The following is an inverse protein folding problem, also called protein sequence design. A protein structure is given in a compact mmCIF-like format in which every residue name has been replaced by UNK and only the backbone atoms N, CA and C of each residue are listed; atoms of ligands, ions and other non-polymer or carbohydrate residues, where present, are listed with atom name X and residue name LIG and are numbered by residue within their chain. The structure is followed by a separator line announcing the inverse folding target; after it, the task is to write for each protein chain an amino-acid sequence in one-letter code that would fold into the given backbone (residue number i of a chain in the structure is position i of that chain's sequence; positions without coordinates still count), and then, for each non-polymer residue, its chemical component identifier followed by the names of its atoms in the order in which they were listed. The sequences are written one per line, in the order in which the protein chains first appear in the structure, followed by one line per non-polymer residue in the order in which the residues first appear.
data_IF_854422017918
#
_entry.id   IF_854422017918
#
_cell.length_a   1.000
_cell.length_b   1.000
_cell.length_c   1.000
_cell.angle_alpha   90.00
_cell.angle_beta   90.00
_cell.angle_gamma   90.00
#
_symmetry.space_group_name_H-M   'P 1'
#
loop_
_entity.id
_entity.type
_entity.pdbx_description
1 polymer ?
#
# COMPACT_ATOMS: atom_id res chain seq x y z
N UNK A 1 3.90 12.24 -1.79
CA UNK A 1 3.47 10.83 -1.52
C UNK A 1 3.41 10.21 -0.37
N UNK A 2 4.08 10.59 0.91
CA UNK A 2 3.81 10.31 2.21
C UNK A 2 2.33 10.49 2.41
N UNK A 3 1.81 11.80 2.05
CA UNK A 3 0.08 11.84 2.23
C UNK A 3 -0.84 11.00 1.91
N UNK A 4 -0.48 11.02 0.46
CA UNK A 4 -1.51 9.74 -0.39
C UNK A 4 -1.52 8.42 0.00
N UNK A 5 0.35 7.94 0.80
CA UNK A 5 0.20 6.36 1.83
C UNK A 5 -0.16 6.52 2.37
N UNK A 6 -0.72 7.68 3.50
CA UNK A 6 -0.85 8.01 5.03
C UNK A 6 -2.61 8.06 4.69
N UNK A 7 -2.92 8.43 3.74
CA UNK A 7 -4.32 8.26 3.51
C UNK A 7 -4.78 7.38 3.08
N UNK A 8 -3.92 6.58 2.39
CA UNK A 8 -4.69 5.00 1.90
C UNK A 8 -4.70 3.99 2.91
N UNK A 9 -3.42 3.91 4.02
CA UNK A 9 -3.88 3.72 4.62
C UNK A 9 -4.47 3.71 5.97
N UNK A 10 -4.76 4.72 6.57
CA UNK A 10 -6.04 5.66 7.23
C UNK A 10 -7.11 4.58 6.84
N UNK A 11 -7.65 4.49 5.33
CA UNK A 11 -8.67 4.11 4.48
C UNK A 11 -8.87 2.56 4.71
N UNK A 12 -7.80 1.75 4.59
CA UNK A 12 -7.65 0.86 4.79
C UNK A 12 -7.64 0.30 6.39
N UNK A 13 -7.35 0.58 7.22
CA UNK A 13 -7.19 0.85 8.81
C UNK A 13 -8.70 0.95 9.11
N UNK A 14 -9.53 1.85 8.39
CA UNK A 14 -10.77 2.53 9.26
C UNK A 14 -12.14 1.41 8.72
N UNK A 15 -12.11 0.74 7.13
CA UNK A 15 -12.96 -0.41 7.00
C UNK A 15 -12.24 -1.50 7.74
N UNK A 16 -11.48 -1.90 8.17
CA UNK A 16 -10.86 -3.27 8.57
C UNK A 16 -11.42 -2.75 10.06
N UNK A 17 -11.04 -1.68 10.95
CA UNK A 17 -11.80 -1.82 11.73
C UNK A 17 -13.37 -1.77 12.11
N UNK A 18 -13.82 -1.17 10.89
CA UNK A 18 -15.37 -1.25 11.18
C UNK A 18 -16.27 -2.51 10.37
N UNK A 19 -15.59 -3.54 9.85
CA UNK A 19 -15.94 -4.87 10.14
C UNK A 19 -16.51 -5.31 8.44
N UNK A 20 -16.90 -6.09 8.41
CA UNK A 20 -17.07 -6.80 7.06
C UNK A 20 -18.14 -5.74 6.37
N UNK A 21 -18.27 -5.49 4.83
CA UNK A 21 -19.15 -5.31 4.40
C UNK A 21 -18.87 -3.30 3.89
N UNK A 22 -18.07 -3.15 5.33
CA UNK A 22 -17.52 -1.06 5.08
C UNK A 22 -16.69 -0.99 4.66
N UNK A 23 -16.79 -0.03 3.26
CA UNK A 23 -15.97 0.37 2.02
C UNK A 23 -15.58 2.05 2.39
N UNK A 24 -14.93 2.70 1.55
CA UNK A 24 -14.86 3.89 1.14
C UNK A 24 -13.93 3.98 0.24
N UNK A 25 -14.11 5.23 -0.80
CA UNK A 25 -13.84 5.37 -1.71
C UNK A 25 -12.23 6.61 -1.56
N UNK A 26 -11.97 6.61 -1.91
CA UNK A 26 -10.73 7.62 -2.36
C UNK A 26 -9.84 7.82 -3.51
N UNK A 27 -9.39 8.53 -3.55
CA UNK A 27 -8.58 8.99 -4.95
C UNK A 27 -7.48 9.33 -4.70
N UNK A 28 -6.68 8.55 -5.45
CA UNK A 28 -5.27 8.47 -5.54
C UNK A 28 -4.55 9.01 -6.77
N UNK A 29 -3.49 9.94 -6.52
CA UNK A 29 -3.03 10.55 -7.82
C UNK A 29 -1.24 10.23 -7.63
N UNK A 30 -1.14 9.40 -8.10
CA UNK A 30 0.34 9.12 -8.73
C UNK A 30 0.86 9.96 -9.85
N UNK A 31 1.72 10.83 -9.65
CA UNK A 31 2.55 12.02 -10.56
C UNK A 31 3.88 11.56 -10.91
N UNK A 32 4.13 10.01 -10.05
CA UNK A 32 5.79 9.82 -10.73
C UNK A 32 5.94 8.94 -9.46
N UNK A 33 6.64 8.09 -10.09
CA UNK A 33 7.21 6.77 -9.40
C UNK A 33 6.25 5.52 -9.67
N UNK A 34 6.72 4.24 -9.12
CA UNK A 34 6.02 2.98 -9.45
C UNK A 34 5.29 2.63 -8.19
N UNK A 35 3.67 2.98 -8.30
CA UNK A 35 2.74 2.30 -7.43
C UNK A 35 2.50 0.87 -7.52
N UNK A 36 2.64 -0.05 -6.30
CA UNK A 36 2.18 -1.58 -6.81
C UNK A 36 1.90 -1.82 -5.54
N UNK A 37 0.62 -2.38 -5.48
CA UNK A 37 0.03 -3.49 -4.67
C UNK A 37 0.52 -5.00 -5.14
N UNK A 38 1.09 -5.20 -3.97
CA UNK A 38 1.76 -6.87 -3.88
C UNK A 38 0.51 -7.53 -2.86
N UNK A 39 -0.16 -8.70 -3.67
CA UNK A 39 -1.37 -9.89 -3.14
C UNK A 39 -0.57 -10.76 -2.74
N UNK A 40 0.93 -11.20 -2.46
CA UNK A 40 1.45 -12.48 -2.55
C UNK A 40 1.97 -11.66 -0.74
N UNK A 41 2.32 -10.56 -0.69
CA UNK A 41 3.16 -10.32 0.55
C UNK A 41 2.37 -9.54 1.22
N UNK A 42 1.16 -9.28 1.07
CA UNK A 42 0.17 -7.73 1.69
C UNK A 42 0.79 -6.99 1.80
N UNK A 43 1.32 -6.50 1.18
CA UNK A 43 2.38 -4.80 0.94
C UNK A 43 1.87 -3.95 -0.25
N UNK A 44 2.18 -2.66 0.18
CA UNK A 44 1.92 -1.70 -1.03
C UNK A 44 3.15 -0.86 -0.81
N UNK A 45 3.84 -0.74 -2.28
CA UNK A 45 5.19 -0.29 -2.18
C UNK A 45 4.45 0.77 -3.06
N UNK A 46 5.81 1.89 -3.05
CA UNK A 46 5.89 3.18 -4.00
C UNK A 46 7.05 3.43 -4.41
N UNK A 47 7.28 3.07 -5.29
CA UNK A 47 9.00 3.85 -5.47
C UNK A 47 9.14 4.92 -6.58
N UNK A 48 10.39 5.86 -5.75
CA UNK A 48 10.54 7.11 -6.69
C UNK A 48 12.01 7.20 -6.68
N UNK A 49 12.20 8.07 -7.72
CA UNK A 49 13.71 8.42 -7.89
C UNK A 49 13.93 9.93 -7.33
N UNK A 50 14.64 10.18 -6.59
CA UNK A 50 15.00 11.23 -6.21
C UNK A 50 16.37 12.01 -5.69
N UNK A 51 16.93 13.25 -5.74
CA UNK A 51 18.26 13.54 -5.95
C UNK A 51 18.62 13.95 -4.10
N UNK A 52 17.33 13.59 -3.65
CA UNK A 52 17.79 13.79 -2.06
C UNK A 52 17.66 12.21 -0.94
N UNK A 53 18.14 12.00 -0.72
CA UNK A 53 18.43 11.20 0.49
C UNK A 53 17.38 11.06 1.37
N UNK A 54 16.64 10.39 1.73
CA UNK A 54 15.68 10.40 3.10
C UNK A 54 15.76 9.48 4.37
N UNK A 55 16.62 8.36 4.25
CA UNK A 55 16.80 7.81 4.67
C UNK A 55 18.45 7.52 4.64
N UNK A 56 19.40 7.01 5.54
CA UNK A 56 20.40 6.40 5.83
C UNK A 56 20.37 5.11 4.55
N UNK A 57 21.74 5.08 3.90
CA UNK A 57 21.69 4.36 2.76
C UNK A 57 21.16 2.88 3.39
N UNK A 58 20.29 1.90 2.41
CA UNK A 58 20.25 0.64 3.42
C UNK A 58 19.47 0.23 4.19
N UNK A 59 19.44 0.78 5.64
CA UNK A 59 18.32 1.20 6.30
C UNK A 59 16.95 1.58 6.24
N UNK A 60 16.29 1.59 7.24
CA UNK A 60 14.50 1.15 6.94
C UNK A 60 14.44 2.13 8.19
N UNK A 61 13.83 3.62 7.55
CA UNK A 61 13.38 3.73 8.97
C UNK A 61 11.53 3.97 8.97
N UNK A 62 11.39 3.83 10.19
CA UNK A 62 9.64 3.53 10.45
C UNK A 62 9.02 5.45 11.02
N UNK A 63 8.14 5.77 10.02
CA UNK A 63 7.17 6.76 10.61
C UNK A 63 6.24 6.51 10.38
N UNK A 64 5.44 6.56 11.46
CA UNK A 64 4.25 5.44 11.97
C UNK A 64 3.94 4.43 10.91
N UNK A 65 3.15 3.82 10.24
CA UNK A 65 2.63 3.14 9.80
C UNK A 65 3.57 2.84 8.88
N UNK A 66 4.55 3.53 8.08
CA UNK A 66 5.07 3.81 6.95
C UNK A 66 6.40 3.82 7.22
N UNK A 67 7.20 2.20 6.46
CA UNK A 67 8.45 1.83 6.08
C UNK A 67 9.17 3.15 4.94
N UNK A 68 10.21 3.70 5.56
CA UNK A 68 11.15 4.44 4.08
C UNK A 68 12.26 4.32 4.01
N UNK A 69 12.64 3.30 2.71
CA UNK A 69 13.60 2.84 2.62
C UNK A 69 14.46 3.62 1.46
N UNK A 70 15.95 3.90 1.68
CA UNK A 70 16.71 4.72 0.37
C UNK A 70 17.90 3.57 -0.19
N UNK A 71 18.00 3.53 -0.91
CA UNK A 71 18.77 2.89 -2.31
C UNK A 71 20.16 3.88 -2.97
N UNK A 72 21.34 4.14 -3.04
CA UNK A 72 21.47 4.64 -4.62
C UNK A 72 21.56 3.68 -5.78
N UNK A 73 20.94 4.94 -6.98
CA UNK A 73 20.84 4.14 -7.95
C UNK A 73 22.76 4.28 -8.53
N UNK A 74 22.71 3.78 -10.00
CA UNK A 74 23.77 3.86 -10.80
C UNK A 74 24.10 5.21 -11.09
N UNK A 75 23.21 6.05 -10.64
CA UNK A 75 23.18 7.96 -11.42
C UNK A 75 23.70 8.81 -10.50
N UNK A 76 24.13 8.45 -9.49
CA UNK A 76 24.49 9.33 -8.45
C UNK A 76 22.39 10.03 -7.65
N UNK A 77 21.98 9.62 -8.16
CA UNK A 77 20.16 9.55 -7.45
C UNK A 77 20.08 8.55 -6.47
N UNK A 78 19.10 8.47 -5.57
CA UNK A 78 18.66 7.58 -4.77
C UNK A 78 17.21 6.82 -5.18
N UNK A 79 16.86 5.78 -5.05
CA UNK A 79 15.44 5.27 -4.84
C UNK A 79 14.90 5.56 -3.68
N UNK A 80 13.94 6.03 -3.66
CA UNK A 80 12.93 5.81 -2.31
C UNK A 80 11.90 5.16 -2.23
N UNK A 81 11.73 4.13 -1.54
CA UNK A 81 10.65 3.41 -1.35
C UNK A 81 9.74 3.23 0.09
N UNK A 82 8.46 3.74 0.05
CA UNK A 82 7.72 3.67 0.60
C UNK A 82 6.70 2.99 0.44
N UNK A 83 6.63 1.88 1.85
CA UNK A 83 6.02 1.17 2.40
C UNK A 83 4.77 0.40 3.37
N UNK A 84 3.83 0.27 3.00
CA UNK A 84 2.90 -0.38 4.12
C UNK A 84 2.67 -1.89 3.88
N UNK A 85 2.88 -2.59 5.17
CA UNK A 85 3.01 -4.23 5.14
C UNK A 85 1.46 -4.78 5.85
N UNK A 86 0.73 -5.15 5.33
CA UNK A 86 -0.37 -5.38 5.84
C UNK A 86 -0.54 -6.90 6.84
N UNK A 87 0.61 -7.74 6.43
CA UNK A 87 1.14 -9.19 6.19
C UNK A 87 0.61 -9.50 8.41
N UNK A 88 0.93 -8.29 8.85
CA UNK A 88 1.31 -8.67 10.46
C UNK A 88 -0.13 -8.11 11.11
N UNK A 89 -0.78 -7.59 10.50
CA UNK A 89 -2.33 -7.23 10.69
C UNK A 89 -3.37 -8.45 10.51
N UNK A 90 -2.79 -9.66 10.32
CA UNK A 90 -4.05 -10.62 9.15
C UNK A 90 -4.43 -9.86 8.34
N UNK A 91 -4.13 -9.58 7.32
CA UNK A 91 -5.12 -8.39 6.62
C UNK A 91 -4.58 -9.41 4.62
N UNK A 92 -5.75 -9.89 4.09
CA UNK A 92 -4.91 -10.53 2.68
C UNK A 92 -5.54 -9.19 2.24
N UNK A 93 -4.40 -8.28 1.02
CA UNK A 93 -4.92 -7.77 0.13
C UNK A 93 -5.27 -8.06 -0.73
N UNK A 94 -6.08 -7.41 -1.65
CA UNK A 94 -6.75 -8.42 -3.34
C UNK A 94 -6.98 -7.18 -4.17
N UNK A 95 -6.64 -7.35 -4.89
CA UNK A 95 -6.42 -6.02 -6.03
C UNK A 95 -7.58 -6.53 -7.38
N UNK A 96 -8.98 -6.02 -6.84
CA UNK A 96 -10.00 -6.17 -8.02
C UNK A 96 -9.50 -5.46 -9.56
N UNK A 97 -8.62 -5.91 -10.60
CA UNK A 97 -7.53 -5.05 -11.34
C UNK A 97 -6.78 -6.09 -11.92
N UNK A 98 -6.54 -6.58 -13.27
CA UNK A 98 -5.42 -7.71 -13.88
C UNK A 98 -4.34 -7.22 -13.56
N UNK A 99 -3.87 -5.54 -13.13
CA UNK A 99 -2.67 -4.91 -13.55
C UNK A 99 -2.89 -4.30 -11.94
N UNK A 100 -1.54 -4.90 -11.03
CA UNK A 100 -1.59 -4.64 -10.06
C UNK A 100 0.08 -3.35 -9.71
N UNK A 101 -0.20 -2.48 -10.87
CA UNK A 101 0.80 -1.24 -11.29
C UNK A 101 -0.28 -0.40 -11.12
N UNK A 102 -0.31 0.91 -10.28
CA UNK A 102 -1.06 1.92 -10.77
C UNK A 102 -0.23 3.22 -11.17
N UNK A 103 -0.57 3.93 -12.11
CA UNK A 103 -0.34 4.97 -12.74
C UNK A 103 -1.28 6.33 -12.81
N UNK A 104 -0.81 7.69 -12.59
CA UNK A 104 -2.09 8.54 -12.88
C UNK A 104 -3.17 8.70 -11.55
N UNK A 105 -4.37 9.43 -11.99
CA UNK A 105 -5.45 9.51 -11.08
C UNK A 105 -6.27 8.71 -11.41
N UNK A 106 -6.16 7.84 -10.05
CA UNK A 106 -7.36 6.19 -9.70
C UNK A 106 -8.33 6.76 -8.91
N UNK A 107 -9.24 6.40 -9.31
CA UNK A 107 -10.61 6.25 -7.91
C UNK A 107 -10.62 5.27 -7.52
N UNK A 108 -10.73 4.63 -6.02
CA UNK A 108 -10.12 3.42 -5.36
C UNK A 108 -11.28 3.13 -4.89
N UNK A 109 -11.98 2.00 -4.71
CA UNK A 109 -13.03 1.60 -3.52
C UNK A 109 -12.15 0.64 -2.55
N UNK A 110 -11.83 0.92 -1.21
CA UNK A 110 -11.69 -0.17 -0.36
C UNK A 110 -12.30 -0.71 0.18
N UNK A 111 -12.42 -1.84 0.25
CA UNK A 111 -13.60 -2.72 1.08
C UNK A 111 -13.35 -4.04 1.77
N UNK A 112 -14.08 -4.06 3.24
CA UNK A 112 -13.57 -4.94 3.69
C UNK A 112 -14.69 -6.13 3.37
N UNK A 113 -14.49 -7.42 3.17
CA UNK A 113 -14.59 -8.59 2.61
C UNK A 113 -15.30 -9.42 3.99
N UNK A 114 -14.33 -9.42 4.65
CA UNK A 114 -14.79 -10.23 5.94
C UNK A 114 -13.45 -11.14 5.56
N UNK A 115 -13.96 -12.67 6.29
CA UNK A 115 -12.70 -13.95 6.38
C UNK A 115 -13.69 -14.33 4.74
N UNK A 116 -12.55 -14.34 4.17
CA UNK A 116 -12.79 -15.16 2.84
C UNK A 116 -12.64 -17.03 2.47
N UNK A 117 -11.73 -17.05 3.75
CA UNK A 117 -11.26 -18.13 3.45
C UNK A 117 -11.45 -19.14 5.17
N UNK A 118 -12.12 -18.99 5.66
CA UNK A 118 -12.36 -19.27 7.01
C UNK A 118 -11.81 -20.93 7.59
N UNK A 119 -11.89 -21.98 6.57
CA UNK A 119 -11.39 -23.06 6.37
C UNK A 119 -9.91 -22.75 6.46
N UNK A 120 -8.76 -22.18 5.92
CA UNK A 120 -7.77 -22.77 5.96
C UNK A 120 -6.89 -21.25 6.47
N UNK A 121 -7.64 -19.82 6.77
CA UNK A 121 -6.94 -18.76 7.03
C UNK A 121 -8.43 -18.18 7.77
N UNK A 122 -8.94 -18.68 9.12
CA UNK A 122 -9.94 -18.20 10.02
C UNK A 122 -9.86 -16.88 10.69
N UNK A 123 -8.46 -16.07 10.74
CA UNK A 123 -8.26 -15.27 11.24
C UNK A 123 -7.86 -13.95 10.11
N UNK A 124 -7.93 -14.25 8.92
CA UNK A 124 -7.36 -13.24 8.35
C UNK A 124 -8.62 -12.63 7.47
N UNK A 125 -8.76 -11.20 7.11
CA UNK A 125 -9.35 -10.31 7.17
C UNK A 125 -8.64 -9.89 5.20
N UNK A 126 -10.32 -10.47 4.67
CA UNK A 126 -9.92 -9.92 2.82
C UNK A 126 -10.34 -8.63 3.16
N UNK A 127 -9.25 -7.33 2.28
CA UNK A 127 -9.60 -5.88 2.12
C UNK A 127 -9.05 -6.18 0.60
N UNK A 128 -10.51 -5.66 0.15
CA UNK A 128 -10.20 -5.73 -1.78
C UNK A 128 -10.12 -3.98 -1.82
N UNK A 129 -9.06 -3.85 -2.80
CA UNK A 129 -9.34 -2.40 -3.31
C UNK A 129 -9.52 -2.39 -4.78
N UNK A 130 -10.31 -1.83 -5.34
CA UNK A 130 -11.17 -1.82 -6.62
C UNK A 130 -10.64 -0.74 -7.37
N UNK A 131 -10.12 -0.40 -8.20
CA UNK A 131 -10.25 0.73 -9.48
C UNK A 131 -10.69 0.82 -9.83
N UNK A 132 -11.81 1.96 -10.40
CA UNK A 132 -12.98 2.51 -10.81
C UNK A 132 -12.68 3.13 -12.57
#
# INVERSE_FOLDING_TARGET
TKESMFTLDKNIREVYNEGPGSQRPLTLDIKKGNFIIDQDLNEINWSIESTVQLSDLDTVIQEGTLSIHSTKTTSNDYLIIFGLDYDPLNIDLVLNNPVNSLSGTNKLIVLNQGVTDPINNPNKVTIQISVI
#
